data_IF_470431984028
#
_entry.id   IF_470431984028
#
_cell.length_a   1.000
_cell.length_b   1.000
_cell.length_c   1.000
_cell.angle_alpha   90.00
_cell.angle_beta   90.00
_cell.angle_gamma   90.00
#
_symmetry.space_group_name_H-M   'P 1'
#
loop_
_entity.id
_entity.type
_entity.pdbx_description
1 polymer ?
#
# COMPACT_ATOMS: atom_id res chain seq x y z
N UNK A 1 -32.91 -11.88 -18.60
CA UNK A 1 -32.42 -10.64 -18.00
C UNK A 1 -31.31 -10.66 -18.06
N UNK A 2 -30.02 -10.00 -19.04
CA UNK A 2 -28.54 -9.92 -18.42
C UNK A 2 -28.69 -8.62 -17.50
N UNK A 3 -28.35 -8.70 -16.43
CA UNK A 3 -28.07 -7.43 -15.98
C UNK A 3 -26.76 -6.84 -16.36
N UNK A 4 -26.87 -5.61 -16.10
CA UNK A 4 -25.39 -4.67 -16.49
C UNK A 4 -25.27 -4.26 -15.06
N UNK A 5 -23.56 -3.91 -15.20
CA UNK A 5 -23.27 -3.62 -14.08
C UNK A 5 -23.33 -1.83 -14.12
N UNK A 6 -23.56 -1.57 -13.18
CA UNK A 6 -23.89 0.32 -13.31
C UNK A 6 -22.62 0.69 -13.14
N UNK A 7 -22.68 1.95 -13.73
CA UNK A 7 -21.57 2.74 -13.65
C UNK A 7 -20.26 2.94 -12.68
N UNK A 8 -19.13 3.23 -12.29
CA UNK A 8 -18.65 3.54 -11.31
C UNK A 8 -18.73 4.76 -11.05
N UNK A 9 -18.88 5.14 -9.63
CA UNK A 9 -19.29 6.18 -8.89
C UNK A 9 -17.77 6.61 -7.87
N UNK A 10 -17.38 7.91 -7.45
CA UNK A 10 -16.58 8.06 -6.92
C UNK A 10 -17.15 8.01 -5.70
N UNK A 11 -16.12 7.18 -4.65
CA UNK A 11 -16.44 7.41 -3.11
C UNK A 11 -17.27 8.25 -2.37
N UNK A 12 -18.22 8.46 -1.41
CA UNK A 12 -18.78 9.33 -0.98
C UNK A 12 -17.93 9.94 0.35
N UNK A 13 -18.40 10.70 0.58
CA UNK A 13 -17.29 11.18 2.10
C UNK A 13 -17.80 10.17 3.39
N UNK A 14 -18.93 9.27 3.38
CA UNK A 14 -18.88 8.40 3.95
C UNK A 14 -18.05 7.51 4.84
N UNK A 15 -16.83 7.52 3.53
CA UNK A 15 -15.56 6.52 3.67
C UNK A 15 -14.78 6.76 4.77
N UNK A 16 -14.87 8.54 4.81
CA UNK A 16 -13.75 8.80 5.80
C UNK A 16 -14.39 9.56 6.93
N UNK A 17 -15.49 10.37 7.05
CA UNK A 17 -16.37 10.75 8.11
C UNK A 17 -17.10 9.41 8.82
N UNK A 18 -17.99 8.57 8.28
CA UNK A 18 -18.56 7.78 8.90
C UNK A 18 -18.35 6.11 9.47
N UNK A 19 -17.21 6.19 8.57
CA UNK A 19 -16.24 4.33 8.81
C UNK A 19 -15.24 4.98 9.88
N UNK A 20 -14.91 6.16 10.52
CA UNK A 20 -14.01 6.52 11.35
C UNK A 20 -13.36 4.96 12.21
N UNK A 21 -14.43 4.26 12.79
CA UNK A 21 -14.08 3.75 13.61
C UNK A 21 -13.74 2.07 13.21
N UNK A 22 -13.61 1.97 11.56
CA UNK A 22 -12.66 0.89 10.91
C UNK A 22 -11.13 1.51 10.77
N UNK A 23 -10.78 2.54 11.11
CA UNK A 23 -9.39 2.83 11.12
C UNK A 23 -8.35 2.10 12.03
N UNK A 24 -7.07 1.59 11.17
CA UNK A 24 -6.53 0.88 11.76
C UNK A 24 -5.00 1.64 11.05
N UNK A 25 -4.33 2.41 11.96
CA UNK A 25 -3.18 2.64 11.59
C UNK A 25 -1.69 2.06 11.95
N UNK A 26 -1.60 0.85 13.19
CA UNK A 26 -1.41 0.41 13.87
C UNK A 26 -1.38 -1.21 13.41
N UNK A 27 -0.80 -1.75 12.27
CA UNK A 27 -1.02 -2.88 12.05
C UNK A 27 -0.26 -4.07 12.81
N UNK A 28 0.37 -3.69 13.74
CA UNK A 28 1.78 -4.36 14.42
C UNK A 28 1.24 -3.94 15.98
N UNK A 29 0.86 -5.21 17.00
CA UNK A 29 0.82 -4.93 17.96
C UNK A 29 2.70 -5.48 18.90
N UNK A 30 2.47 -5.78 20.33
CA UNK A 30 3.66 -5.94 20.90
C UNK A 30 4.29 -7.84 20.54
N UNK A 31 3.08 -8.47 20.53
CA UNK A 31 3.61 -10.01 20.04
C UNK A 31 3.80 -10.30 18.35
N UNK A 32 3.12 -9.09 17.70
CA UNK A 32 3.94 -9.50 16.35
C UNK A 32 5.15 -9.29 15.75
N UNK A 33 5.98 -10.73 15.01
CA UNK A 33 7.02 -11.00 15.05
C UNK A 33 7.64 -9.94 13.55
N UNK A 34 8.99 -9.56 13.62
CA UNK A 34 9.71 -9.34 12.38
C UNK A 34 9.97 -8.04 13.02
N UNK A 35 10.82 -7.29 11.90
CA UNK A 35 11.16 -5.98 12.07
C UNK A 35 10.35 -4.82 11.46
N UNK A 36 10.05 -3.81 13.27
CA UNK A 36 8.98 -2.73 13.16
C UNK A 36 9.17 -1.80 12.19
N UNK A 37 8.52 -1.05 11.49
CA UNK A 37 8.53 0.25 10.73
C UNK A 37 7.49 0.86 10.65
N UNK A 38 7.58 1.83 10.25
CA UNK A 38 6.42 3.29 10.18
C UNK A 38 6.48 4.06 9.05
N UNK A 39 5.57 3.97 8.51
CA UNK A 39 5.90 4.39 6.66
C UNK A 39 4.77 5.94 7.23
N UNK A 40 5.82 6.82 6.44
CA UNK A 40 4.94 8.26 6.45
C UNK A 40 4.78 8.81 4.79
N UNK A 41 3.24 9.34 4.94
CA UNK A 41 3.59 10.16 3.73
C UNK A 41 2.68 11.16 3.60
N UNK A 42 2.72 11.92 1.99
CA UNK A 42 1.31 12.93 1.83
C UNK A 42 0.88 12.33 0.77
N UNK A 43 -0.32 12.90 0.22
CA UNK A 43 -1.26 12.48 -0.70
C UNK A 43 -1.15 13.98 -1.15
N UNK A 44 -1.30 14.24 -2.58
CA UNK A 44 -0.71 15.02 -3.88
C UNK A 44 -1.99 14.81 -4.76
N UNK A 45 -2.53 15.68 -5.33
CA UNK A 45 -2.75 16.09 -6.71
C UNK A 45 -2.12 16.22 -7.88
N UNK A 46 -1.84 16.63 -9.09
CA UNK A 46 -1.09 16.80 -10.22
C UNK A 46 -0.57 17.90 -10.34
N UNK A 47 -1.65 18.80 -9.13
CA UNK A 47 -1.16 20.44 -9.24
C UNK A 47 -0.11 20.83 -8.20
N UNK A 48 0.23 19.78 -7.32
CA UNK A 48 0.29 19.85 -5.92
C UNK A 48 -0.09 19.89 -4.73
N UNK A 49 -1.06 20.34 -4.97
CA UNK A 49 -2.38 20.58 -3.64
C UNK A 49 -2.57 19.41 -3.10
N UNK A 50 -2.70 19.62 -1.99
CA UNK A 50 -3.08 18.57 -0.52
C UNK A 50 -4.43 17.93 -0.85
N UNK A 51 -4.31 16.80 -1.07
CA UNK A 51 -5.76 15.87 -1.00
C UNK A 51 -6.36 15.16 0.14
N UNK A 52 -6.59 15.99 1.19
CA UNK A 52 -6.61 15.88 2.49
C UNK A 52 -8.11 15.52 2.98
N UNK A 53 -8.93 14.23 2.14
CA UNK A 53 -9.81 13.48 1.97
C UNK A 53 -9.57 12.24 1.67
N UNK A 54 -8.20 11.60 1.22
CA UNK A 54 -7.88 10.74 1.43
C UNK A 54 -7.53 9.36 2.13
N UNK A 55 -7.47 8.06 1.82
CA UNK A 55 -7.57 7.33 2.46
C UNK A 55 -6.96 6.32 1.90
N UNK A 56 -5.97 5.45 2.65
CA UNK A 56 -5.49 4.12 2.10
C UNK A 56 -5.89 3.20 3.14
N UNK A 57 -5.92 1.77 2.20
CA UNK A 57 -5.90 0.55 2.36
C UNK A 57 -4.83 -0.05 2.34
N UNK A 58 -4.32 -0.75 3.74
CA UNK A 58 -2.87 -1.39 3.19
C UNK A 58 -3.06 -3.21 3.13
N UNK A 59 -2.75 -3.56 2.71
CA UNK A 59 -2.40 -5.26 2.71
C UNK A 59 -0.69 -5.30 2.62
N UNK A 60 -0.83 -6.50 3.22
CA UNK A 60 0.26 -7.31 3.30
C UNK A 60 0.47 -8.58 3.83
N UNK A 61 1.82 -9.16 3.64
CA UNK A 61 2.21 -10.26 4.04
C UNK A 61 2.73 -10.15 5.69
N UNK A 62 2.96 -11.04 6.38
CA UNK A 62 3.72 -11.26 7.30
C UNK A 62 5.00 -11.33 7.43
N UNK A 63 6.41 -11.44 8.52
CA UNK A 63 7.54 -10.88 8.30
C UNK A 63 8.35 -12.58 7.59
N UNK A 64 7.48 -13.70 7.45
CA UNK A 64 7.60 -15.26 6.74
C UNK A 64 7.38 -14.99 5.04
N UNK A 65 6.51 -13.62 4.91
CA UNK A 65 5.78 -13.71 3.50
C UNK A 65 4.83 -14.82 3.46
N UNK A 66 3.89 -14.60 4.59
CA UNK A 66 2.71 -15.37 4.51
C UNK A 66 1.61 -14.38 4.82
N UNK A 67 0.56 -14.86 3.58
CA UNK A 67 -0.79 -13.53 4.02
C UNK A 67 -1.42 -14.60 4.68
N UNK A 68 -2.50 -13.50 5.84
CA UNK A 68 -3.45 -14.10 6.37
C UNK A 68 -4.35 -13.91 5.55
N UNK A 69 -4.74 -15.28 4.84
CA UNK A 69 -5.91 -15.54 3.62
C UNK A 69 -5.79 -16.70 3.57
N UNK A 70 -7.00 -17.27 3.43
CA UNK A 70 -7.11 -18.99 3.21
C UNK A 70 -6.96 -19.24 1.69
N UNK A 71 -7.00 -18.60 0.79
CA UNK A 71 -6.41 -18.32 -0.74
C UNK A 71 -4.84 -18.57 -0.77
N UNK A 72 -4.03 -18.21 0.53
CA UNK A 72 -2.86 -18.11 0.35
C UNK A 72 -2.26 -19.98 1.01
N UNK A 73 -1.80 -20.55 -0.04
CA UNK A 73 -1.08 -21.83 -0.11
C UNK A 73 0.47 -21.87 0.42
N UNK A 74 0.87 -20.77 0.14
CA UNK A 74 2.37 -20.98 0.39
C UNK A 74 2.65 -21.79 2.13
N UNK A 75 3.68 -22.80 1.96
CA UNK A 75 3.94 -24.04 3.08
C UNK A 75 4.83 -22.74 3.93
N UNK A 76 4.34 -21.41 4.61
CA UNK A 76 5.25 -20.43 5.72
C UNK A 76 4.24 -20.43 6.81
N UNK A 77 4.45 -20.57 8.06
CA UNK A 77 4.39 -19.62 8.97
C UNK A 77 3.62 -18.93 9.18
N UNK A 78 2.15 -18.84 9.85
CA UNK A 78 1.19 -17.82 9.97
C UNK A 78 1.85 -17.55 11.01
N UNK A 79 1.94 -15.38 11.46
CA UNK A 79 1.93 -15.07 12.29
C UNK A 79 0.05 -14.71 13.11
N UNK A 80 -0.11 -15.91 14.36
CA UNK A 80 -1.15 -15.36 14.84
C UNK A 80 -1.59 -13.98 15.63
N UNK A 81 -0.65 -12.92 15.29
CA UNK A 81 -0.77 -11.82 16.14
C UNK A 81 -0.75 -10.71 14.84
N UNK A 82 -0.94 -11.04 13.17
CA UNK A 82 -0.46 -10.19 12.46
C UNK A 82 -1.57 -10.83 11.29
N UNK A 83 -2.41 -9.31 10.93
CA UNK A 83 -3.67 -10.21 10.13
C UNK A 83 -3.12 -8.99 8.87
N UNK A 84 -1.97 -7.90 8.87
CA UNK A 84 -1.52 -7.61 7.95
C UNK A 84 -2.55 -6.62 6.93
N UNK A 85 -3.41 -6.33 7.96
CA UNK A 85 -4.64 -5.28 6.99
C UNK A 85 -4.58 -4.01 7.73
N UNK A 86 -4.19 -2.74 6.92
CA UNK A 86 -4.98 -1.27 7.81
C UNK A 86 -5.77 -0.33 6.90
N UNK A 87 -6.23 0.60 7.62
CA UNK A 87 -7.26 1.57 6.74
C UNK A 87 -6.58 2.78 7.55
N UNK A 88 -5.98 3.78 7.11
CA UNK A 88 -5.22 4.87 6.77
C UNK A 88 -5.71 6.02 6.77
N UNK A 89 -6.75 7.03 7.27
CA UNK A 89 -6.83 8.44 7.01
C UNK A 89 -5.53 9.31 6.60
N UNK A 90 -5.86 9.92 5.55
CA UNK A 90 -5.08 11.26 6.12
C UNK A 90 -5.43 12.50 6.32
N UNK A 91 -4.55 13.06 7.29
CA UNK A 91 -4.81 14.65 7.94
C UNK A 91 -5.22 15.59 7.16
N UNK A 92 -5.78 16.87 8.14
CA UNK A 92 -5.39 18.06 7.53
C UNK A 92 -5.03 18.46 6.30
N UNK A 93 -3.64 17.99 6.68
CA UNK A 93 -1.95 18.51 5.03
C UNK A 93 -2.45 17.60 4.49
N UNK A 94 -3.17 16.34 4.47
CA UNK A 94 -3.41 15.31 3.51
C UNK A 94 -2.06 14.50 3.88
N UNK A 95 -1.44 14.55 4.71
CA UNK A 95 -0.28 13.70 5.64
C UNK A 95 -1.04 12.33 6.26
N UNK A 96 -0.33 10.99 5.98
CA UNK A 96 -0.59 9.85 6.44
C UNK A 96 0.50 9.47 7.44
N UNK A 97 0.44 8.20 8.80
CA UNK A 97 1.43 7.48 8.95
C UNK A 97 0.85 6.34 9.56
N UNK A 98 1.74 5.13 9.34
CA UNK A 98 0.82 3.85 9.71
C UNK A 98 2.34 3.15 10.69
N UNK A 99 1.92 2.21 11.03
CA UNK A 99 3.15 1.07 12.13
C UNK A 99 2.52 -0.32 11.37
N UNK A 100 3.83 -0.75 10.59
CA UNK A 100 3.67 -2.35 10.60
C UNK A 100 4.58 -2.97 10.71
N UNK A 101 5.12 -4.27 10.14
CA UNK A 101 6.14 -4.80 9.82
C UNK A 101 7.37 -5.29 9.09
N UNK A 102 8.14 -5.19 8.28
CA UNK A 102 8.69 -5.10 7.30
C UNK A 102 8.22 -6.68 6.88
N UNK A 103 7.38 -6.66 5.48
CA UNK A 103 6.87 -7.84 5.05
C UNK A 103 8.48 -9.07 4.31
N UNK A 104 8.50 -10.33 4.95
CA UNK A 104 8.84 -11.05 4.18
C UNK A 104 8.58 -11.31 2.41
N UNK A 105 9.58 -11.93 1.76
CA UNK A 105 9.38 -12.00 0.18
C UNK A 105 8.42 -13.20 -0.17
N UNK A 106 6.83 -12.65 -1.02
CA UNK A 106 6.11 -13.89 -1.15
C UNK A 106 6.24 -14.24 -2.60
N UNK A 107 5.41 -15.95 -3.07
CA UNK A 107 5.67 -16.16 -4.10
C UNK A 107 5.08 -15.39 -5.22
N UNK A 108 5.25 -15.57 -6.39
CA UNK A 108 4.61 -15.02 -7.65
C UNK A 108 4.04 -15.95 -8.25
N UNK A 109 3.81 -15.61 -9.46
CA UNK A 109 3.40 -16.09 -10.53
C UNK A 109 4.38 -17.18 -11.15
N UNK A 110 3.94 -18.59 -11.54
CA UNK A 110 5.31 -19.33 -12.18
C UNK A 110 6.50 -19.45 -11.42
N UNK A 111 6.32 -19.53 -9.95
CA UNK A 111 7.58 -19.84 -9.21
C UNK A 111 8.60 -18.50 -9.21
N UNK A 112 7.94 -17.26 -9.22
CA UNK A 112 8.29 -16.17 -8.95
C UNK A 112 8.82 -15.78 -7.87
N UNK A 113 9.46 -14.80 -7.40
CA UNK A 113 9.70 -14.29 -5.86
C UNK A 113 9.45 -13.00 -6.16
N UNK A 114 8.27 -12.12 -5.57
CA UNK A 114 8.25 -11.20 -4.97
C UNK A 114 8.89 -10.14 -3.85
N UNK A 115 9.38 -9.57 -4.32
CA UNK A 115 10.38 -8.38 -3.01
C UNK A 115 9.17 -8.09 -1.79
N UNK A 116 9.69 -8.06 -1.03
CA UNK A 116 9.49 -7.45 0.49
C UNK A 116 8.18 -6.13 0.06
N UNK A 117 6.82 -6.34 0.25
CA UNK A 117 6.22 -4.94 -0.44
C UNK A 117 4.81 -4.79 0.38
N UNK A 118 3.98 -3.67 0.46
CA UNK A 118 2.78 -3.58 0.92
C UNK A 118 1.56 -3.40 -0.39
N UNK A 119 0.59 -4.31 -0.69
CA UNK A 119 -0.03 -3.17 -1.50
C UNK A 119 -0.95 -2.51 -1.12
N UNK A 120 -1.65 -1.38 -1.44
CA UNK A 120 -1.94 0.15 -1.12
C UNK A 120 -3.35 -0.04 -2.53
N UNK A 121 -4.54 0.36 -1.66
CA UNK A 121 -5.54 1.04 -2.31
C UNK A 121 -6.06 2.49 -2.24
N UNK A 122 -5.93 3.28 -2.75
CA UNK A 122 -6.01 4.61 -2.91
C UNK A 122 -8.00 5.50 -3.00
N UNK A 123 -8.04 6.11 -2.19
CA UNK A 123 -9.44 6.66 -2.22
C UNK A 123 -9.57 7.92 -1.96
N UNK A 124 -9.92 8.23 -2.68
CA UNK A 124 -10.46 9.65 -2.68
C UNK A 124 -11.61 10.40 -3.42
N UNK A 125 -12.28 11.52 -3.17
CA UNK A 125 -12.86 12.40 -3.84
C UNK A 125 -12.82 12.57 -5.35
N UNK A 126 -13.62 12.49 -6.01
CA UNK A 126 -13.25 12.51 -7.54
C UNK A 126 -12.71 11.47 -8.30
N UNK A 127 -12.32 10.11 -7.46
CA UNK A 127 -11.41 8.97 -8.32
C UNK A 127 -12.99 7.93 -8.55
N UNK A 128 -13.23 8.01 -9.94
CA UNK A 128 -13.99 6.72 -10.09
C UNK A 128 -13.99 5.52 -9.28
N UNK A 129 -12.80 5.44 -9.37
CA UNK A 129 -12.11 3.82 -8.89
C UNK A 129 -11.26 3.91 -8.16
N UNK A 130 -11.08 3.11 -7.14
CA UNK A 130 -9.57 3.18 -6.33
C UNK A 130 -9.09 3.27 -7.26
N UNK A 131 -7.53 3.40 -6.97
CA UNK A 131 -6.18 3.31 -7.24
C UNK A 131 -5.42 2.04 -6.87
N UNK A 132 -4.42 1.26 -7.41
CA UNK A 132 -3.90 0.02 -6.83
C UNK A 132 -2.69 0.88 -7.12
N UNK A 133 -1.54 0.38 -6.23
CA UNK A 133 0.15 0.72 -6.09
C UNK A 133 0.38 -0.03 -5.06
N UNK A 134 1.98 -0.23 -5.19
CA UNK A 134 2.53 -1.26 -3.82
C UNK A 134 3.55 0.02 -3.58
N UNK A 135 3.69 -0.30 -2.10
CA UNK A 135 5.37 -0.07 -1.72
C UNK A 135 6.49 -0.91 -1.74
N UNK A 136 7.24 -0.49 -1.77
CA UNK A 136 8.31 -1.35 -1.92
C UNK A 136 9.58 -0.60 -1.09
N UNK A 137 10.68 -1.27 -0.31
CA UNK A 137 11.78 -0.58 0.45
C UNK A 137 12.92 -0.10 -0.30
N UNK A 138 13.35 1.18 -0.04
CA UNK A 138 14.34 1.27 -1.01
C UNK A 138 15.69 0.34 -0.68
N UNK A 139 16.62 0.28 -1.28
CA UNK A 139 17.98 -0.81 -0.51
C UNK A 139 17.74 -2.31 -0.37
N UNK A 140 16.21 -2.95 -0.59
CA UNK A 140 15.74 -3.91 -1.08
C UNK A 140 16.45 -4.77 -1.73
N UNK A 141 17.15 -6.20 -1.86
CA UNK A 141 17.74 -6.57 -2.74
C UNK A 141 17.48 -7.48 -3.36
N UNK A 142 16.22 -7.95 -3.05
CA UNK A 142 14.87 -8.55 -3.86
C UNK A 142 14.53 -8.04 -4.57
N UNK A 143 14.18 -6.73 -4.41
CA UNK A 143 13.62 -5.73 -5.50
C UNK A 143 14.45 -5.86 -6.83
N UNK A 144 15.57 -6.05 -7.37
CA UNK A 144 16.33 -6.02 -8.64
C UNK A 144 15.41 -7.41 -9.45
N UNK A 145 15.35 -8.58 -8.74
CA UNK A 145 14.46 -9.30 -9.79
C UNK A 145 12.72 -9.86 -9.05
N UNK A 146 12.28 -8.57 -8.70
CA UNK A 146 10.96 -8.81 -8.39
C UNK A 146 9.80 -8.37 -9.70
N UNK A 147 9.10 -9.40 -10.28
CA UNK A 147 8.88 -9.05 -11.62
C UNK A 147 7.83 -8.25 -11.91
N UNK A 148 6.66 -7.43 -11.15
CA UNK A 148 6.41 -6.61 -11.12
C UNK A 148 7.34 -5.07 -11.14
N UNK A 149 8.11 -4.98 -10.23
CA UNK A 149 9.01 -3.46 -10.85
C UNK A 149 9.72 -3.76 -12.27
N UNK A 150 10.11 -5.31 -12.30
CA UNK A 150 10.74 -5.35 -14.23
C UNK A 150 9.59 -4.84 -14.93
N UNK A 151 8.39 -5.05 -15.03
CA UNK A 151 7.22 -4.10 -15.83
C UNK A 151 7.14 -2.59 -15.70
N UNK A 152 7.39 -1.98 -15.16
CA UNK A 152 7.77 -0.77 -14.52
C UNK A 152 8.43 -0.54 -15.12
N UNK A 153 8.85 1.15 -16.15
CA UNK A 153 9.68 1.72 -16.56
C UNK A 153 10.94 2.48 -15.49
N UNK A 154 12.10 1.94 -15.64
CA UNK A 154 13.15 2.32 -14.58
C UNK A 154 12.98 3.98 -14.11
N UNK A 155 12.60 4.52 -14.68
CA UNK A 155 12.80 5.96 -14.54
C UNK A 155 11.16 6.38 -13.37
N UNK A 156 10.33 5.55 -13.52
CA UNK A 156 9.15 5.13 -13.03
C UNK A 156 9.37 4.77 -11.54
N UNK A 157 10.21 3.35 -10.75
CA UNK A 157 10.12 2.82 -10.52
C UNK A 157 10.52 3.34 -8.57
N UNK A 158 11.46 4.86 -9.39
CA UNK A 158 11.59 5.37 -7.67
C UNK A 158 10.08 5.59 -7.24
N UNK A 159 9.33 5.96 -7.77
CA UNK A 159 7.69 6.37 -6.92
C UNK A 159 7.10 5.29 -6.23
N UNK A 160 7.33 4.21 -6.39
CA UNK A 160 7.22 2.80 -5.90
C UNK A 160 8.00 2.52 -4.62
N UNK A 161 9.37 3.09 -4.34
CA UNK A 161 10.14 3.07 -3.32
C UNK A 161 9.93 4.17 -2.25
N UNK A 162 9.91 3.25 -1.19
CA UNK A 162 9.94 4.00 0.36
C UNK A 162 11.51 4.30 0.81
N UNK A 163 11.67 5.22 1.02
CA UNK A 163 12.74 5.98 1.44
C UNK A 163 13.25 5.87 3.11
N UNK A 164 14.28 5.26 3.47
CA UNK A 164 14.56 5.50 4.75
C UNK A 164 14.60 7.35 4.98
N UNK A 165 14.39 7.26 6.18
CA UNK A 165 14.29 8.94 6.62
C UNK A 165 14.84 8.95 8.04
N UNK A 166 14.25 7.94 8.77
CA UNK A 166 14.93 7.26 10.52
C UNK A 166 15.26 5.96 10.73
N UNK A 167 15.78 5.53 11.54
CA UNK A 167 15.78 4.43 11.95
C UNK A 167 14.00 3.77 12.00
N UNK A 168 14.11 2.99 11.40
CA UNK A 168 12.47 2.39 11.36
C UNK A 168 11.37 2.94 10.66
N UNK A 169 11.84 4.54 10.13
CA UNK A 169 10.96 5.28 9.40
C UNK A 169 10.84 5.13 8.01
N UNK A 170 10.17 4.75 7.26
CA UNK A 170 10.08 5.66 5.42
C UNK A 170 9.19 6.33 5.39
N UNK A 171 10.03 7.56 4.13
CA UNK A 171 8.69 7.89 3.57
C UNK A 171 8.46 7.86 2.28
N UNK A 172 7.53 7.62 1.87
CA UNK A 172 6.34 7.36 0.42
C UNK A 172 5.37 8.36 0.82
N UNK A 173 5.55 8.86 -0.99
CA UNK A 173 4.01 9.73 -1.21
C UNK A 173 3.36 8.94 -2.22
N UNK A 174 2.12 9.81 -1.88
CA UNK A 174 1.56 9.33 -3.57
C UNK A 174 1.16 11.14 -4.09
N UNK A 175 1.16 10.87 -5.03
CA UNK A 175 1.00 11.81 -6.55
C UNK A 175 0.31 11.24 -7.60
N UNK A 176 -1.33 11.78 -6.98
CA UNK A 176 -2.02 10.91 -7.70
C UNK A 176 -2.05 11.12 -9.35
N UNK A 177 -1.95 12.58 -10.11
CA UNK A 177 -1.58 12.84 -11.49
C UNK A 177 -0.38 13.47 -11.68
N UNK A 178 0.18 13.64 -12.63
CA UNK A 178 1.23 15.05 -13.34
C UNK A 178 2.35 14.08 -14.39
N UNK A 179 3.45 14.93 -14.90
CA UNK A 179 3.44 14.30 -15.74
C UNK A 179 5.49 13.88 -15.20
N UNK A 180 6.00 14.29 -13.93
CA UNK A 180 6.94 14.11 -13.20
C UNK A 180 6.72 13.59 -11.93
N UNK A 181 6.80 12.14 -11.32
CA UNK A 181 6.88 11.72 -10.27
C UNK A 181 5.45 11.42 -10.23
N UNK A 182 4.86 11.28 -10.53
CA UNK A 182 3.21 10.69 -10.36
C UNK A 182 3.80 9.40 -9.92
N UNK A 183 2.90 8.44 -9.20
CA UNK A 183 3.05 7.43 -8.81
C UNK A 183 2.41 6.45 -9.74
N UNK A 184 3.29 5.01 -9.78
CA UNK A 184 2.77 4.65 -10.53
C UNK A 184 1.69 3.68 -10.07
N UNK A 185 0.68 3.46 -11.25
CA UNK A 185 -0.56 2.73 -10.57
C UNK A 185 -0.71 1.50 -11.43
N UNK A 186 -1.73 0.18 -10.94
CA UNK A 186 -1.46 -0.71 -11.73
C UNK A 186 -3.08 -1.23 -12.44
N UNK A 187 -3.31 -1.47 -13.32
CA UNK A 187 -4.68 -2.22 -13.51
C UNK A 187 -4.73 -3.64 -13.83
N UNK A 188 -5.79 -3.74 -13.53
CA UNK A 188 -6.14 -5.58 -13.63
C UNK A 188 -7.64 -5.64 -14.25
#
# INVERSE_FOLDING_TARGET
MTLTATTSHTVGPYYHIGLTWLNRENLANEQTLGERVAITGQVVDGNGDVVNDAMLEVWQANAAGKYDHPEDEQDKPLDPHFEGFGRVPVDAEGRFRFTTIKPGTVEGLKGSTQAPHLVVLVFARGLVKHLLTRIYFEGEPANVADPLLECVPAERRATLLARPDAAGVYQWNVILQGTEGETVFFDY
#
